data_IF_308198954017
#
_entry.id   IF_308198954017
#
_cell.length_a   1.000
_cell.length_b   1.000
_cell.length_c   1.000
_cell.angle_alpha   90.00
_cell.angle_beta   90.00
_cell.angle_gamma   90.00
#
_symmetry.space_group_name_H-M   'P 1'
#
loop_
_entity.id
_entity.type
_entity.pdbx_description
1 polymer ?
#
# COMPACT_ATOMS: atom_id res chain seq x y z
N UNK A 1 10.87 41.54 1.72
CA UNK A 1 10.62 40.16 2.73
C UNK A 1 9.42 40.34 3.52
N UNK A 2 8.38 39.65 2.50
CA UNK A 2 6.99 39.64 2.82
C UNK A 2 6.49 38.90 4.35
N UNK A 3 6.24 40.04 5.63
CA UNK A 3 6.21 39.41 6.59
C UNK A 3 4.79 38.24 7.00
N UNK A 4 3.54 38.79 5.47
CA UNK A 4 2.54 37.77 5.46
C UNK A 4 3.33 36.64 5.35
N UNK A 5 3.81 36.43 4.34
CA UNK A 5 4.44 34.60 3.54
C UNK A 5 5.57 33.83 5.23
N UNK A 6 5.86 34.94 5.77
CA UNK A 6 6.75 34.16 7.17
C UNK A 6 5.33 33.52 7.76
N UNK A 7 4.09 34.85 7.92
CA UNK A 7 3.30 34.37 8.67
C UNK A 7 2.11 32.89 8.82
N UNK A 8 2.36 33.47 7.62
CA UNK A 8 1.44 31.89 6.82
C UNK A 8 2.00 30.58 6.47
N UNK A 9 3.45 30.71 6.51
CA UNK A 9 4.18 29.44 6.60
C UNK A 9 4.80 28.94 7.93
N UNK A 10 4.60 29.86 9.23
CA UNK A 10 4.61 29.24 10.83
C UNK A 10 3.28 28.31 10.95
N UNK A 11 1.98 29.44 10.19
CA UNK A 11 1.20 28.59 10.79
C UNK A 11 0.31 27.51 9.93
N UNK A 12 0.94 27.17 8.67
CA UNK A 12 1.21 25.95 7.98
C UNK A 12 2.01 25.06 8.88
N UNK A 13 3.06 25.30 9.42
CA UNK A 13 4.32 24.25 10.35
C UNK A 13 3.54 24.00 11.17
N UNK A 14 3.18 24.86 11.84
CA UNK A 14 2.00 24.53 13.45
C UNK A 14 0.95 23.27 13.49
N UNK A 15 0.67 23.99 12.21
CA UNK A 15 -0.80 22.53 11.82
C UNK A 15 -0.33 21.13 11.31
N UNK A 16 0.77 21.71 10.55
CA UNK A 16 1.32 19.86 10.24
C UNK A 16 1.87 19.10 12.10
N UNK A 17 2.74 20.00 12.42
CA UNK A 17 3.21 19.72 13.63
C UNK A 17 2.41 18.95 14.58
N UNK A 18 0.82 19.61 14.61
CA UNK A 18 0.35 19.14 15.72
C UNK A 18 -0.23 17.98 14.93
N UNK A 19 -0.79 17.84 13.54
CA UNK A 19 -1.52 16.52 12.80
C UNK A 19 -0.09 15.28 13.01
N UNK A 20 0.92 15.64 12.93
CA UNK A 20 1.38 14.77 12.96
C UNK A 20 1.65 14.23 14.78
N UNK A 21 1.72 14.84 15.86
CA UNK A 21 1.55 14.04 17.15
C UNK A 21 0.42 14.36 17.65
N UNK A 22 -0.66 14.29 16.88
CA UNK A 22 -2.04 13.54 17.05
C UNK A 22 -2.19 12.05 16.57
N UNK A 23 -1.44 12.17 15.48
CA UNK A 23 -1.51 10.97 14.59
C UNK A 23 -0.71 9.93 15.63
N UNK A 24 0.54 10.13 16.17
CA UNK A 24 1.30 9.08 17.20
C UNK A 24 0.64 9.36 18.32
N UNK A 25 0.13 10.26 18.72
CA UNK A 25 -0.83 9.75 19.88
C UNK A 25 -1.67 8.62 20.07
N UNK A 26 -2.59 9.16 18.67
CA UNK A 26 -4.07 8.37 18.39
C UNK A 26 -3.74 7.13 18.51
N UNK A 27 -2.63 6.63 17.20
CA UNK A 27 -2.08 5.35 16.53
C UNK A 27 -0.96 4.72 17.07
N UNK A 28 -0.22 5.44 17.87
CA UNK A 28 1.19 4.51 18.58
C UNK A 28 0.93 4.89 20.07
N UNK A 29 -0.06 5.36 20.11
CA UNK A 29 -0.04 5.66 21.87
C UNK A 29 1.56 5.97 22.56
N UNK A 30 1.79 7.45 21.60
CA UNK A 30 3.35 8.31 22.39
C UNK A 30 2.47 9.52 22.43
N UNK A 31 3.26 10.04 23.56
CA UNK A 31 2.98 11.06 24.02
C UNK A 31 3.44 12.07 23.12
N UNK A 32 2.87 13.83 23.02
CA UNK A 32 3.21 14.14 22.29
C UNK A 32 5.25 14.83 22.46
N UNK A 33 5.03 14.90 23.58
CA UNK A 33 7.09 15.38 24.43
C UNK A 33 7.97 14.20 23.62
N UNK A 34 7.43 12.58 23.63
CA UNK A 34 8.12 11.95 22.90
C UNK A 34 7.79 11.62 21.35
N UNK A 35 6.84 12.07 20.96
CA UNK A 35 6.71 12.42 19.65
C UNK A 35 7.33 13.11 19.03
N UNK A 36 7.45 14.35 19.41
CA UNK A 36 8.73 15.54 18.85
C UNK A 36 9.95 15.01 18.84
N UNK A 37 10.32 13.87 19.91
CA UNK A 37 12.20 13.65 19.25
C UNK A 37 12.17 12.34 18.13
N UNK A 38 10.98 11.64 18.30
CA UNK A 38 11.18 11.09 17.13
C UNK A 38 10.50 11.50 15.79
N UNK A 39 9.86 12.41 15.31
CA UNK A 39 9.84 12.94 14.32
C UNK A 39 11.31 14.02 14.60
N UNK A 40 11.85 14.17 14.89
CA UNK A 40 13.15 15.44 14.94
C UNK A 40 14.62 13.94 14.54
N UNK A 41 14.23 13.25 15.52
CA UNK A 41 15.06 11.76 14.91
C UNK A 41 14.83 11.70 13.08
N UNK A 42 13.58 11.26 12.74
CA UNK A 42 13.26 10.91 11.21
C UNK A 42 13.91 12.06 10.50
N UNK A 43 13.61 13.82 10.96
CA UNK A 43 14.22 14.58 10.21
C UNK A 43 15.16 14.69 10.13
N UNK A 44 16.33 14.31 11.07
CA UNK A 44 18.12 14.29 11.10
C UNK A 44 18.43 13.52 10.37
N UNK A 45 17.39 12.07 9.64
CA UNK A 45 17.94 11.24 9.20
C UNK A 45 17.51 11.10 8.03
N UNK A 46 16.15 11.82 7.30
CA UNK A 46 15.90 12.06 6.51
C UNK A 46 15.92 14.19 6.03
N UNK A 47 17.43 14.83 6.16
CA UNK A 47 17.21 16.11 5.92
C UNK A 47 16.43 17.19 4.65
N UNK A 48 16.04 16.14 3.73
CA UNK A 48 15.63 16.61 3.12
C UNK A 48 14.00 16.66 3.05
N UNK A 49 13.71 15.89 4.19
CA UNK A 49 12.41 15.78 4.44
C UNK A 49 11.16 17.02 5.55
N UNK A 50 10.32 17.27 5.51
CA UNK A 50 9.79 17.90 6.74
C UNK A 50 8.56 17.37 7.03
N UNK A 51 7.73 18.36 8.37
CA UNK A 51 6.64 17.83 9.23
C UNK A 51 5.60 17.25 8.27
N UNK A 52 5.59 18.45 6.80
CA UNK A 52 4.58 18.03 5.70
C UNK A 52 4.76 16.45 5.08
N UNK A 53 6.15 16.49 4.73
CA UNK A 53 5.85 14.82 3.98
C UNK A 53 6.08 13.41 5.49
N UNK A 54 6.22 13.69 6.41
CA UNK A 54 5.87 13.23 7.66
C UNK A 54 4.47 12.38 7.74
N UNK A 55 4.15 13.77 8.27
CA UNK A 55 2.45 13.67 8.07
C UNK A 55 1.67 12.93 7.05
N UNK A 56 2.26 13.13 5.58
CA UNK A 56 1.81 12.66 4.37
C UNK A 56 2.50 11.31 4.27
N UNK A 57 3.01 10.94 4.65
CA UNK A 57 3.58 9.65 4.98
C UNK A 57 2.50 8.39 5.98
N UNK A 58 2.35 9.15 7.05
CA UNK A 58 1.81 9.01 8.14
C UNK A 58 0.10 8.51 7.53
N UNK A 59 -0.32 9.76 7.25
CA UNK A 59 -1.82 9.42 6.58
C UNK A 59 -1.89 8.35 5.36
N UNK A 60 -0.84 8.11 4.72
CA UNK A 60 -0.56 7.31 4.11
C UNK A 60 -0.13 5.60 4.02
N UNK A 61 -0.68 5.33 5.16
CA UNK A 61 0.10 4.46 5.74
C UNK A 61 1.12 3.69 5.28
N UNK A 62 2.64 4.82 5.15
CA UNK A 62 3.84 4.07 4.46
C UNK A 62 4.93 4.08 5.76
N UNK A 63 4.32 4.94 6.57
CA UNK A 63 5.22 5.08 8.18
C UNK A 63 4.73 4.68 9.25
N UNK A 64 5.64 3.35 9.88
CA UNK A 64 4.88 2.91 10.98
C UNK A 64 6.14 3.30 12.12
N UNK A 65 5.68 2.69 13.85
CA UNK A 65 6.23 3.29 14.88
C UNK A 65 6.84 1.96 15.13
N UNK A 66 8.44 1.56 15.16
CA UNK A 66 8.99 0.35 15.92
C UNK A 66 10.11 0.64 16.47
N UNK A 67 10.18 0.37 17.54
CA UNK A 67 11.14 0.24 18.55
C UNK A 67 10.95 2.25 19.21
N UNK A 68 9.97 2.55 19.45
CA UNK A 68 9.86 4.34 19.06
C UNK A 68 10.80 5.14 18.08
N UNK A 69 10.80 4.32 16.89
CA UNK A 69 11.24 5.02 16.13
C UNK A 69 10.47 4.91 14.33
N UNK A 70 10.11 5.80 14.06
CA UNK A 70 9.56 5.66 12.69
C UNK A 70 10.39 5.12 11.44
N UNK A 71 9.78 3.96 11.03
CA UNK A 71 10.17 3.28 9.72
C UNK A 71 9.67 3.29 8.86
N UNK A 72 9.83 2.66 7.39
CA UNK A 72 9.13 3.14 6.06
C UNK A 72 8.38 1.66 6.07
N UNK A 73 6.92 1.21 5.54
CA UNK A 73 6.76 0.00 6.07
C UNK A 73 6.75 -0.34 4.33
N UNK A 74 8.21 -1.62 4.70
CA UNK A 74 8.37 -1.98 3.11
C UNK A 74 7.45 -2.94 2.41
N UNK A 75 6.59 -2.38 1.67
CA UNK A 75 5.51 -3.07 0.87
C UNK A 75 6.25 -4.03 0.08
N UNK A 76 6.40 -5.22 0.25
CA UNK A 76 6.72 -6.13 -0.13
C UNK A 76 5.51 -6.06 -1.20
N UNK A 77 5.71 -6.40 -2.67
CA UNK A 77 4.96 -6.60 -3.48
C UNK A 77 4.24 -8.09 -3.71
N UNK A 78 3.00 -8.03 -2.22
CA UNK A 78 2.25 -8.93 -1.92
C UNK A 78 1.24 -9.02 -3.07
N UNK A 79 1.87 -9.65 -3.83
CA UNK A 79 0.85 -9.80 -5.09
C UNK A 79 0.04 -11.80 -4.63
N UNK A 80 -0.49 -11.18 -3.80
CA UNK A 80 -1.41 -11.73 -3.98
C UNK A 80 -2.44 -11.52 -4.43
N UNK A 81 -2.73 -11.86 -5.33
CA UNK A 81 -4.03 -12.40 -6.17
C UNK A 81 -4.94 -12.63 -5.34
N UNK A 82 -6.11 -11.43 -4.52
CA UNK A 82 -7.58 -12.22 -4.33
C UNK A 82 -7.79 -13.02 -4.85
N UNK A 83 -8.26 -14.52 -4.00
CA UNK A 83 -8.53 -15.56 -4.56
C UNK A 83 -9.92 -14.59 -4.45
N UNK A 84 -10.28 -14.63 -6.03
CA UNK A 84 -11.78 -14.51 -5.60
C UNK A 84 -12.69 -16.06 -5.50
N UNK A 85 -13.04 -15.84 -4.22
CA UNK A 85 -13.87 -17.14 -4.09
C UNK A 85 -15.38 -17.08 -4.98
N UNK A 86 -14.88 -17.93 -6.06
CA UNK A 86 -16.03 -18.71 -6.82
C UNK A 86 -16.60 -19.88 -6.36
N UNK A 87 -17.71 -19.24 -5.15
CA UNK A 87 -18.84 -20.02 -4.67
C UNK A 87 -19.25 -20.87 -5.88
N UNK A 88 -18.86 -21.82 -6.44
CA UNK A 88 -19.10 -22.89 -7.15
C UNK A 88 -20.15 -24.09 -6.09
N UNK A 89 -21.51 -24.30 -6.13
CA UNK A 89 -21.88 -25.36 -5.68
C UNK A 89 -21.54 -26.47 -6.53
N UNK A 90 -21.15 -27.46 -5.43
CA UNK A 90 -20.97 -28.78 -5.57
C UNK A 90 -19.77 -29.20 -6.83
N UNK A 91 -18.69 -29.92 -6.86
CA UNK A 91 -17.89 -31.08 -7.10
C UNK A 91 -16.60 -30.22 -6.48
N UNK A 92 -15.92 -31.13 -5.97
CA UNK A 92 -14.39 -31.75 -5.36
C UNK A 92 -14.07 -31.98 -7.03
N UNK A 93 -12.65 -31.02 -7.27
CA UNK A 93 -12.06 -31.71 -8.32
C UNK A 93 -10.50 -31.72 -7.79
N UNK A 94 -9.92 -32.81 -7.19
CA UNK A 94 -8.64 -32.45 -7.41
C UNK A 94 -7.55 -31.99 -8.10
N UNK A 95 -6.90 -30.90 -8.00
CA UNK A 95 -6.17 -30.05 -9.06
C UNK A 95 -5.20 -31.14 -9.12
N UNK A 96 -4.35 -32.03 -9.96
CA UNK A 96 -3.16 -32.63 -10.76
C UNK A 96 -2.89 -31.39 -10.99
N UNK A 97 -1.90 -31.02 -10.83
CA UNK A 97 -1.19 -29.62 -11.65
C UNK A 97 -0.63 -30.78 -13.09
N UNK A 98 -0.49 -29.86 -13.85
CA UNK A 98 0.78 -30.53 -15.06
C UNK A 98 1.32 -29.18 -15.14
N UNK A 99 2.71 -29.37 -14.86
CA UNK A 99 3.83 -28.49 -15.61
C UNK A 99 4.21 -28.53 -16.65
N UNK A 100 3.62 -28.29 -17.52
CA UNK A 100 4.86 -27.53 -18.81
C UNK A 100 4.83 -26.99 -19.36
N UNK A 101 5.74 -26.14 -19.67
CA UNK A 101 6.06 -24.80 -20.35
C UNK A 101 6.35 -24.91 -21.98
N UNK A 102 6.41 -23.47 -22.15
CA UNK A 102 6.92 -23.59 -23.68
C UNK A 102 5.83 -22.97 -24.61
N UNK A 103 6.14 -22.05 -26.01
CA UNK A 103 5.70 -21.82 -26.60
C UNK A 103 4.94 -21.52 -27.83
N UNK A 104 4.53 -20.01 -28.30
CA UNK A 104 4.24 -19.64 -29.95
C UNK A 104 3.98 -20.56 -30.79
N UNK A 105 2.77 -20.69 -31.75
CA UNK A 105 2.93 -20.01 -33.35
C UNK A 105 1.83 -19.92 -33.88
N UNK A 106 1.62 -19.33 -35.05
CA UNK A 106 0.30 -18.97 -35.58
C UNK A 106 -0.70 -19.67 -36.29
N UNK A 107 -1.54 -19.28 -36.96
CA UNK A 107 -2.26 -19.85 -38.14
C UNK A 107 -3.49 -20.86 -37.58
N UNK A 108 -4.46 -21.16 -38.05
CA UNK A 108 -5.55 -20.51 -39.36
C UNK A 108 -6.83 -21.60 -39.51
N UNK A 109 -7.80 -21.18 -39.57
CA UNK A 109 -9.34 -21.21 -40.46
C UNK A 109 -9.23 -22.84 -40.15
N UNK A 110 -10.71 -23.06 -39.68
CA UNK A 110 -11.37 -24.44 -39.58
C UNK A 110 -13.21 -24.30 -39.01
N UNK A 111 -14.09 -23.81 -40.24
CA UNK A 111 -15.45 -24.20 -39.81
C UNK A 111 -15.30 -26.23 -39.67
N UNK A 112 -16.24 -26.34 -38.78
CA UNK A 112 -16.93 -27.31 -38.85
C UNK A 112 -17.89 -27.53 -38.04
N UNK A 113 -18.53 -27.09 -38.86
CA UNK A 113 -19.94 -28.18 -39.00
C UNK A 113 -21.00 -29.30 -38.03
N UNK A 114 -22.04 -28.29 -37.78
CA UNK A 114 -23.19 -29.56 -36.74
C UNK A 114 -23.15 -30.60 -37.51
N UNK A 115 -23.32 -31.96 -36.02
CA UNK A 115 -24.05 -33.10 -36.03
C UNK A 115 -25.06 -33.24 -35.78
N UNK A 116 -26.06 -33.87 -36.30
CA UNK A 116 -27.42 -34.74 -35.38
C UNK A 116 -27.55 -36.13 -35.93
N UNK A 117 -28.06 -36.96 -35.17
CA UNK A 117 -27.84 -37.51 -34.76
C UNK A 117 -27.90 -38.66 -33.55
N UNK A 118 -29.24 -38.72 -32.76
CA UNK A 118 -30.49 -39.86 -33.11
C UNK A 118 -30.09 -41.22 -33.05
N UNK A 119 -31.00 -41.47 -31.55
CA UNK A 119 -30.89 -42.99 -31.43
C UNK A 119 -30.38 -43.43 -30.08
N UNK A 120 -30.79 -43.90 -28.76
CA UNK A 120 -31.87 -44.89 -28.72
C UNK A 120 -33.01 -44.36 -27.74
#
# INVERSE_FOLDING_TARGET
>A
MDIKIIWENTQMLNTHQHSVLTILLMRFNVEPSEGIKIAERWLKDHSQENWGTILRLLKSNNLTLVDRELKPISKSPTSEPSKTVHKYRGVEIENKSPQVKVQQTNKSSGKKRLYRGVEY
#
